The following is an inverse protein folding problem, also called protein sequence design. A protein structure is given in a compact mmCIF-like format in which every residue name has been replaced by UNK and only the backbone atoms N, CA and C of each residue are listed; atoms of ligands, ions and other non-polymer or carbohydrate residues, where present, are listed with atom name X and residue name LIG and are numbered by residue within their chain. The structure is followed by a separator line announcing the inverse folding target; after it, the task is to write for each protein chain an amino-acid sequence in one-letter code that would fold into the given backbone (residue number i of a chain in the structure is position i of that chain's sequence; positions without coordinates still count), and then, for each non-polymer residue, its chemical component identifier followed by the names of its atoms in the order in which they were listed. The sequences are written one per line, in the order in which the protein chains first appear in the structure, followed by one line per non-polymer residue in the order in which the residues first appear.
data_IF_180821181444
#
_entry.id   IF_180821181444
#
_cell.length_a   1.000
_cell.length_b   1.000
_cell.length_c   1.000
_cell.angle_alpha   90.00
_cell.angle_beta   90.00
_cell.angle_gamma   90.00
#
_symmetry.space_group_name_H-M   'P 1'
#
loop_
_entity.id
_entity.type
_entity.pdbx_description
1 polymer ?
#
# COMPACT_ATOMS: atom_id res chain seq x y z
N UNK A 1 -3.92 -11.73 13.57
CA UNK A 1 -2.65 -10.33 13.81
C UNK A 1 -1.82 -10.90 12.67
N UNK A 2 -1.32 -9.98 12.25
CA UNK A 2 0.46 -10.25 12.07
C UNK A 2 1.41 -10.47 12.62
N UNK A 3 2.01 -11.63 12.21
CA UNK A 3 3.23 -11.78 13.15
C UNK A 3 4.16 -11.29 13.20
N UNK A 4 4.69 -10.44 11.96
CA UNK A 4 5.59 -9.68 12.20
C UNK A 4 5.47 -8.25 13.64
N UNK A 5 4.37 -7.82 13.02
CA UNK A 5 3.73 -6.96 13.78
C UNK A 5 3.74 -6.81 14.84
N UNK A 6 3.21 -8.06 15.76
CA UNK A 6 3.34 -8.58 17.04
C UNK A 6 4.62 -8.62 17.16
N UNK A 7 5.44 -9.09 16.88
CA UNK A 7 7.15 -9.53 17.36
C UNK A 7 7.43 -8.10 17.29
N UNK A 8 7.37 -7.72 16.42
CA UNK A 8 8.44 -5.79 16.44
C UNK A 8 7.40 -4.71 17.38
N UNK A 9 5.98 -4.75 17.68
CA UNK A 9 5.53 -4.48 18.87
C UNK A 9 5.89 -4.86 20.42
N UNK A 10 5.98 -5.98 20.14
CA UNK A 10 6.99 -6.90 21.68
C UNK A 10 7.59 -6.79 21.46
N UNK A 11 8.85 -6.32 20.48
CA UNK A 11 10.32 -6.13 20.94
C UNK A 11 10.58 -4.31 21.32
N UNK A 12 9.88 -3.37 20.71
CA UNK A 12 9.33 -2.36 21.01
C UNK A 12 8.83 -2.21 22.79
N UNK A 13 8.39 -2.91 23.13
CA UNK A 13 7.53 -2.71 24.41
C UNK A 13 8.47 -3.38 25.35
N UNK A 14 9.33 -4.06 24.81
CA UNK A 14 10.15 -4.81 25.88
C UNK A 14 11.76 -4.58 26.12
N UNK A 15 12.05 -4.01 24.83
CA UNK A 15 13.53 -3.67 24.49
C UNK A 15 13.86 -2.23 24.15
N UNK A 16 12.79 -1.71 23.75
CA UNK A 16 12.80 -0.22 23.48
C UNK A 16 13.57 0.18 22.61
N UNK A 17 13.58 -1.19 21.14
CA UNK A 17 14.44 -1.17 20.09
C UNK A 17 14.05 -1.37 18.85
N UNK A 18 13.88 -1.48 17.97
CA UNK A 18 13.44 -1.42 16.77
C UNK A 18 14.07 -2.56 15.69
N UNK A 19 13.08 -3.49 15.47
CA UNK A 19 13.19 -4.69 15.13
C UNK A 19 12.91 -5.18 13.46
N UNK A 20 13.35 -5.07 12.39
CA UNK A 20 12.96 -5.27 11.23
C UNK A 20 12.64 -6.73 11.17
N UNK A 21 11.54 -7.30 11.11
CA UNK A 21 10.97 -9.32 10.48
C UNK A 21 10.42 -9.44 9.65
N UNK A 22 10.53 -8.32 9.02
CA UNK A 22 9.70 -8.61 7.85
C UNK A 22 10.87 -9.67 6.64
N UNK A 23 10.26 -10.72 5.90
CA UNK A 23 10.96 -11.22 5.14
C UNK A 23 11.80 -12.90 6.05
N UNK A 24 11.44 -13.08 7.43
CA UNK A 24 11.77 -13.90 7.95
C UNK A 24 10.91 -15.09 7.71
N UNK A 25 11.23 -16.63 7.78
CA UNK A 25 10.88 -17.50 7.71
C UNK A 25 9.42 -17.68 8.39
N UNK A 26 8.36 -18.52 8.50
CA UNK A 26 7.23 -18.75 9.37
C UNK A 26 7.52 -19.58 10.28
N UNK A 27 9.14 -20.33 10.41
CA UNK A 27 9.34 -21.31 11.11
C UNK A 27 10.17 -20.49 12.46
N UNK A 28 11.07 -19.21 12.10
CA UNK A 28 11.42 -18.51 13.10
C UNK A 28 10.52 -17.68 13.59
N UNK A 29 9.73 -17.14 12.90
CA UNK A 29 8.74 -15.83 13.24
C UNK A 29 7.60 -16.59 14.38
N UNK A 30 7.38 -18.29 14.30
CA UNK A 30 7.05 -18.82 15.23
C UNK A 30 8.11 -19.57 16.30
N UNK A 31 8.99 -20.07 16.14
CA UNK A 31 9.64 -20.51 17.32
C UNK A 31 10.17 -18.21 17.95
N UNK A 32 10.25 -17.59 17.42
CA UNK A 32 10.38 -16.22 18.24
C UNK A 32 9.08 -15.70 18.73
N UNK A 33 7.87 -16.06 18.66
CA UNK A 33 7.00 -16.16 19.46
C UNK A 33 6.26 -16.85 20.73
N UNK A 34 7.15 -18.13 20.66
CA UNK A 34 7.38 -19.41 21.59
C UNK A 34 8.26 -18.92 22.72
N UNK A 35 9.49 -18.50 22.53
CA UNK A 35 11.03 -18.75 23.34
C UNK A 35 10.38 -17.50 23.63
N UNK A 36 10.09 -16.32 23.27
CA UNK A 36 9.79 -15.14 24.28
C UNK A 36 8.34 -15.04 24.91
N UNK A 37 7.66 -15.93 24.74
CA UNK A 37 6.25 -16.09 25.80
C UNK A 37 5.43 -15.33 25.22
N UNK A 38 5.35 -14.76 23.64
CA UNK A 38 4.76 -13.76 23.26
C UNK A 38 3.02 -14.12 23.72
N UNK A 39 1.92 -13.04 23.71
CA UNK A 39 0.81 -13.47 24.27
C UNK A 39 0.09 -12.26 23.12
N UNK A 40 -1.27 -13.08 22.90
CA UNK A 40 -2.35 -12.01 22.36
C UNK A 40 -2.92 -10.81 22.73
N UNK A 41 -2.58 -9.56 22.18
CA UNK A 41 -2.73 -7.97 23.45
C UNK A 41 -4.66 -8.02 22.98
N UNK A 42 -4.92 -8.83 22.52
CA UNK A 42 -6.28 -8.84 22.94
C UNK A 42 -7.05 -10.01 23.94
N UNK A 43 -6.61 -10.72 24.13
CA UNK A 43 -7.58 -12.54 24.86
C UNK A 43 -6.38 -12.51 25.45
N UNK A 44 -5.08 -12.07 25.79
CA UNK A 44 -4.18 -12.78 26.77
C UNK A 44 -3.63 -13.80 26.69
N UNK A 45 -3.77 -14.83 25.56
CA UNK A 45 -3.36 -16.23 25.50
C UNK A 45 -2.10 -16.47 25.13
N UNK A 46 -1.75 -17.13 24.97
CA UNK A 46 -0.10 -17.60 24.04
C UNK A 46 -0.50 -18.61 22.89
N UNK A 47 -1.60 -19.25 22.65
CA UNK A 47 -2.71 -20.31 22.21
C UNK A 47 -2.87 -19.79 20.32
N UNK A 48 -1.72 -19.29 19.75
CA UNK A 48 -1.69 -18.87 18.62
C UNK A 48 -1.95 -20.28 17.54
N UNK A 49 -2.54 -20.10 16.39
CA UNK A 49 -2.80 -21.05 15.11
C UNK A 49 -1.50 -20.79 14.57
N UNK A 50 -0.87 -21.99 13.60
CA UNK A 50 0.03 -21.60 13.15
C UNK A 50 0.19 -20.67 11.79
N UNK A 51 1.70 -19.96 11.72
CA UNK A 51 1.18 -19.02 11.00
C UNK A 51 1.14 -19.00 9.64
N UNK A 52 0.09 -18.75 8.58
CA UNK A 52 -0.04 -18.62 7.40
C UNK A 52 0.01 -17.85 6.66
N UNK A 53 0.90 -18.38 5.14
CA UNK A 53 1.33 -17.08 4.10
C UNK A 53 -0.52 -16.45 3.76
N UNK A 54 -0.22 -14.98 4.00
CA UNK A 54 -1.41 -14.08 4.05
C UNK A 54 -1.48 -13.81 2.31
N UNK A 55 -1.84 -13.82 1.16
CA UNK A 55 -2.23 -13.44 -0.03
C UNK A 55 -3.10 -12.25 0.12
N UNK A 56 -2.47 -10.96 0.34
CA UNK A 56 -3.04 -9.99 -0.20
C UNK A 56 -4.14 -9.73 -1.39
N UNK A 57 -3.81 -9.93 -2.40
CA UNK A 57 -4.83 -10.26 -3.70
C UNK A 57 -5.63 -11.21 -3.86
N UNK A 58 -6.67 -10.64 -4.00
CA UNK A 58 -8.44 -11.14 -3.89
C UNK A 58 -7.97 -12.05 -4.71
N UNK A 59 -8.21 -13.39 -4.74
CA UNK A 59 -8.38 -14.59 -5.94
C UNK A 59 -9.78 -15.05 -6.36
N UNK A 60 -10.09 -15.44 -7.58
CA UNK A 60 -11.16 -15.77 -7.63
C UNK A 60 -11.06 -16.78 -8.82
N UNK A 61 -12.01 -17.06 -9.42
CA UNK A 61 -11.69 -18.13 -10.67
C UNK A 61 -12.63 -17.67 -12.06
N UNK A 62 -12.25 -18.25 -13.08
CA UNK A 62 -12.68 -17.83 -14.29
C UNK A 62 -13.86 -18.60 -14.90
N UNK A 63 -14.97 -18.58 -15.31
CA UNK A 63 -15.63 -20.01 -15.84
C UNK A 63 -16.47 -20.54 -14.29
N UNK A 64 -17.10 -21.69 -15.19
CA UNK A 64 -18.12 -22.39 -13.70
C UNK A 64 -17.45 -23.32 -13.17
N UNK A 65 -16.05 -23.78 -13.39
CA UNK A 65 -15.04 -24.90 -12.18
C UNK A 65 -14.56 -24.11 -11.53
N UNK A 66 -13.82 -24.30 -10.49
CA UNK A 66 -12.59 -23.84 -9.18
C UNK A 66 -11.55 -24.74 -9.34
N UNK A 67 -10.54 -24.55 -10.26
CA UNK A 67 -9.97 -25.12 -10.63
C UNK A 67 -8.41 -24.25 -10.62
N UNK A 68 -7.01 -24.69 -10.60
CA UNK A 68 -5.85 -23.77 -10.63
C UNK A 68 -5.60 -23.44 -11.82
N UNK A 69 -6.05 -23.95 -13.17
CA UNK A 69 -6.33 -23.35 -14.51
C UNK A 69 -7.26 -22.16 -14.61
N UNK A 70 -8.00 -21.97 -13.86
CA UNK A 70 -9.12 -20.79 -14.31
C UNK A 70 -8.75 -19.78 -13.27
N UNK A 71 -7.70 -20.17 -12.43
CA UNK A 71 -7.88 -19.06 -11.25
C UNK A 71 -6.69 -17.70 -11.82
N UNK A 72 -7.51 -16.51 -11.25
CA UNK A 72 -7.44 -15.11 -11.96
C UNK A 72 -7.21 -14.29 -10.03
N UNK A 73 -6.73 -13.20 -10.13
CA UNK A 73 -6.81 -12.61 -9.30
C UNK A 73 -7.28 -10.85 -9.89
N UNK A 74 -8.40 -10.57 -8.72
CA UNK A 74 -8.74 -9.14 -8.85
C UNK A 74 -7.66 -8.19 -8.84
N UNK A 75 -7.65 -6.69 -9.35
CA UNK A 75 -6.16 -6.08 -9.25
C UNK A 75 -6.57 -5.41 -7.53
N UNK A 76 -5.35 -4.89 -7.34
CA UNK A 76 -4.82 -4.59 -5.74
C UNK A 76 -5.16 -2.98 -5.82
N UNK A 77 -4.59 -2.23 -7.32
CA UNK A 77 -4.43 -0.94 -7.55
C UNK A 77 -5.07 -0.44 -9.24
N UNK A 78 -4.84 0.35 -9.46
CA UNK A 78 -5.33 0.86 -10.76
C UNK A 78 -4.21 0.69 -11.68
N UNK A 79 -2.92 0.85 -10.88
CA UNK A 79 -1.65 1.74 -11.82
C UNK A 79 -0.65 0.34 -11.92
N UNK A 80 -1.15 -0.79 -11.94
CA UNK A 80 -0.71 -1.76 -13.16
C UNK A 80 -1.48 -1.63 -14.32
N UNK A 81 -2.90 -1.17 -14.55
CA UNK A 81 -3.32 -0.99 -15.86
C UNK A 81 -2.61 0.02 -16.56
N UNK A 82 -2.50 1.14 -15.85
CA UNK A 82 -1.58 2.28 -16.80
C UNK A 82 0.16 1.91 -17.27
N UNK A 83 0.34 1.29 -15.98
CA UNK A 83 2.10 0.77 -16.79
C UNK A 83 2.01 -0.32 -18.08
N UNK A 84 0.85 -1.43 -17.85
CA UNK A 84 0.95 -2.43 -18.62
C UNK A 84 0.63 -1.16 -20.04
N UNK A 85 -0.41 -0.17 -20.25
CA UNK A 85 -0.87 0.45 -21.12
C UNK A 85 0.11 1.57 -21.79
N UNK A 86 0.90 1.87 -21.26
CA UNK A 86 1.46 2.91 -21.24
C UNK A 86 2.43 3.44 -22.65
N UNK A 87 3.04 2.10 -23.32
CA UNK A 87 3.16 2.46 -24.99
C UNK A 87 1.92 2.74 -25.59
N UNK A 88 0.73 1.53 -25.58
CA UNK A 88 0.03 1.86 -26.47
C UNK A 88 -1.02 2.90 -26.17
N UNK A 89 -0.97 4.01 -24.83
CA UNK A 89 -1.06 5.25 -24.88
C UNK A 89 -0.51 6.02 -25.74
N UNK A 90 1.10 5.88 -25.54
CA UNK A 90 1.91 6.77 -25.89
C UNK A 90 2.19 7.28 -27.48
N UNK A 91 1.62 5.81 -28.47
CA UNK A 91 1.26 5.29 -29.28
C UNK A 91 0.33 6.58 -29.82
N UNK A 92 -1.10 5.73 -29.45
CA UNK A 92 -2.12 6.40 -30.01
C UNK A 92 -2.27 7.61 -29.95
N UNK A 93 -2.21 8.03 -28.36
CA UNK A 93 -2.35 9.66 -28.87
C UNK A 93 -0.96 10.31 -28.66
N UNK A 94 0.07 9.87 -29.39
CA UNK A 94 1.11 10.73 -30.31
C UNK A 94 2.09 11.96 -28.75
N UNK A 95 1.72 11.27 -27.74
CA UNK A 95 2.52 11.77 -26.58
C UNK A 95 4.03 11.71 -26.69
N UNK A 96 4.60 13.08 -26.07
CA UNK A 96 5.54 12.77 -25.46
C UNK A 96 5.90 13.00 -24.23
N UNK A 97 7.24 12.79 -23.43
CA UNK A 97 7.26 12.73 -22.44
C UNK A 97 7.90 14.59 -21.93
N UNK A 98 6.99 15.15 -20.69
CA UNK A 98 6.64 14.91 -19.93
C UNK A 98 4.69 14.32 -20.52
N UNK A 99 4.29 13.31 -19.95
CA UNK A 99 2.44 13.27 -19.72
C UNK A 99 2.44 12.36 -18.87
N UNK A 100 0.71 12.53 -18.13
CA UNK A 100 0.41 11.93 -17.34
C UNK A 100 -1.13 10.27 -17.86
N UNK A 101 -1.10 9.77 -17.25
CA UNK A 101 -2.43 8.48 -16.78
C UNK A 101 -3.43 8.31 -15.91
N UNK A 102 -4.23 9.22 -16.38
CA UNK A 102 -5.29 8.78 -15.19
C UNK A 102 -6.17 7.47 -15.20
N UNK A 103 -6.10 6.88 -14.25
CA UNK A 103 -7.78 6.15 -14.21
C UNK A 103 -8.28 5.98 -13.18
N UNK A 104 -9.97 5.89 -12.97
CA UNK A 104 -10.78 5.72 -11.55
C UNK A 104 -11.33 4.39 -12.06
N UNK A 105 -11.08 3.41 -11.02
CA UNK A 105 -11.78 2.06 -11.22
C UNK A 105 -11.96 1.58 -9.54
N UNK A 106 -11.91 0.25 -9.66
CA UNK A 106 -12.50 -0.43 -8.72
C UNK A 106 -11.27 -1.23 -8.30
N UNK A 107 -10.65 -0.87 -6.88
CA UNK A 107 -9.59 -1.87 -6.65
C UNK A 107 -9.93 -2.71 -5.59
N UNK A 108 -9.02 -4.08 -5.19
CA UNK A 108 -9.23 -5.29 -4.56
C UNK A 108 -8.29 -5.68 -3.51
N UNK A 109 -8.70 -5.43 -2.49
CA UNK A 109 -7.84 -6.18 -1.77
C UNK A 109 -8.42 -7.29 -0.58
N UNK A 110 -7.59 -8.11 -0.22
CA UNK A 110 -7.97 -9.34 0.66
C UNK A 110 -8.07 -9.31 1.85
N UNK A 111 -8.29 -8.01 2.71
CA UNK A 111 -8.40 -7.47 3.96
C UNK A 111 -8.14 -8.52 5.25
N UNK A 112 -7.78 -8.77 5.76
CA UNK A 112 -7.71 -9.89 7.09
C UNK A 112 -8.79 -9.09 8.10
N UNK A 113 -8.59 -7.66 8.33
CA UNK A 113 -9.69 -7.40 9.40
C UNK A 113 -10.65 -5.89 8.95
N UNK A 114 -11.65 -6.38 7.68
CA UNK A 114 -11.93 -4.82 6.92
C UNK A 114 -12.75 -4.16 8.43
N UNK A 115 -12.66 -2.94 8.67
CA UNK A 115 -13.22 -2.35 9.83
C UNK A 115 -13.41 -0.62 9.50
N UNK A 116 -14.11 0.31 10.42
CA UNK A 116 -13.99 1.10 10.58
C UNK A 116 -14.98 2.04 9.62
N UNK A 117 -16.29 1.35 9.20
CA UNK A 117 -17.25 1.32 8.43
C UNK A 117 -16.73 1.38 6.77
N UNK A 118 -16.20 2.49 6.18
CA UNK A 118 -16.29 2.41 4.89
C UNK A 118 -14.30 2.52 4.85
N UNK A 119 -13.75 3.32 5.89
CA UNK A 119 -12.21 3.19 5.91
C UNK A 119 -11.30 1.94 5.44
N UNK A 120 -11.78 1.30 5.38
CA UNK A 120 -10.88 -0.46 5.14
C UNK A 120 -12.02 -1.69 4.68
N UNK A 121 -11.85 -1.58 3.52
CA UNK A 121 -12.79 -2.52 2.81
C UNK A 121 -11.95 -3.10 1.62
N UNK A 122 -13.12 -4.44 1.21
CA UNK A 122 -11.80 -5.55 0.42
C UNK A 122 -12.36 -5.09 -1.11
N UNK A 123 -13.14 -4.14 -1.30
CA UNK A 123 -13.45 -3.73 -2.32
C UNK A 123 -13.44 -2.05 -2.32
N UNK A 124 -12.97 -0.87 -2.97
CA UNK A 124 -12.70 0.47 -2.78
C UNK A 124 -12.69 0.82 -4.33
N UNK A 125 -12.94 2.33 -4.46
CA UNK A 125 -12.32 2.86 -5.72
C UNK A 125 -11.60 4.17 -5.69
N UNK A 126 -10.28 3.67 -6.55
CA UNK A 126 -9.17 4.71 -6.10
C UNK A 126 -9.39 5.30 -7.98
N UNK A 127 -8.70 6.30 -7.44
CA UNK A 127 -8.04 7.82 -8.66
C UNK A 127 -6.93 8.12 -8.58
N UNK A 128 -6.10 7.56 -9.62
CA UNK A 128 -4.58 7.18 -9.82
C UNK A 128 -4.51 8.31 -11.11
N UNK A 129 -3.22 8.92 -10.80
CA UNK A 129 -2.55 9.36 -12.14
C UNK A 129 -1.18 9.59 -12.08
N UNK A 130 -0.55 8.50 -13.03
CA UNK A 130 0.69 7.56 -13.52
C UNK A 130 1.15 9.29 -13.98
N UNK A 131 2.04 9.95 -13.23
CA UNK A 131 2.88 10.55 -14.73
C UNK A 131 4.17 10.71 -14.87
N UNK A 132 4.82 10.81 -16.30
CA UNK A 132 5.52 10.14 -16.64
C UNK A 132 6.68 11.17 -17.09
N UNK A 133 8.06 11.40 -16.63
CA UNK A 133 8.64 12.83 -17.06
C UNK A 133 9.93 11.78 -17.36
N UNK A 134 10.74 12.66 -17.98
CA UNK A 134 12.36 12.33 -18.15
C UNK A 134 13.00 11.77 -17.08
N UNK A 135 13.88 11.00 -16.95
CA UNK A 135 15.18 10.24 -16.49
C UNK A 135 15.96 11.91 -15.87
N UNK A 136 15.81 12.41 -14.51
CA UNK A 136 16.51 13.34 -13.27
C UNK A 136 15.71 14.57 -13.54
N UNK A 137 14.09 14.68 -13.68
CA UNK A 137 13.22 15.46 -13.65
C UNK A 137 12.33 15.03 -12.32
N UNK A 138 12.73 14.15 -11.84
CA UNK A 138 11.92 13.71 -11.13
C UNK A 138 11.40 14.31 -9.43
N UNK A 139 12.26 15.05 -9.09
CA UNK A 139 12.26 15.76 -8.42
C UNK A 139 11.29 17.15 -8.41
N UNK A 140 12.23 17.71 -9.73
CA UNK A 140 11.00 19.24 -10.15
C UNK A 140 9.76 18.73 -10.44
N UNK A 141 9.12 17.29 -10.74
CA UNK A 141 7.88 17.42 -11.04
C UNK A 141 7.57 16.98 -9.97
N UNK A 142 8.25 16.28 -8.86
CA UNK A 142 6.78 15.92 -7.53
C UNK A 142 6.72 16.98 -6.62
N UNK A 143 7.56 18.13 -6.42
CA UNK A 143 7.34 19.57 -6.41
C UNK A 143 5.76 20.07 -6.98
N UNK A 144 6.03 20.11 -7.93
CA UNK A 144 4.74 20.51 -8.80
C UNK A 144 3.77 20.32 -8.37
N UNK A 145 3.54 18.58 -8.57
CA UNK A 145 2.93 17.85 -7.98
C UNK A 145 2.13 18.01 -6.62
N UNK A 146 3.23 18.17 -5.94
CA UNK A 146 2.78 18.57 -4.46
C UNK A 146 1.88 20.02 -4.12
N UNK A 147 2.20 21.12 -5.20
CA UNK A 147 1.78 22.11 -5.17
C UNK A 147 0.83 22.69 -5.74
N UNK A 148 0.41 21.71 -6.54
CA UNK A 148 -0.83 21.88 -7.23
C UNK A 148 -1.83 20.67 -7.00
N UNK A 149 -1.33 19.57 -6.19
CA UNK A 149 -2.72 19.07 -5.48
C UNK A 149 -3.19 19.44 -3.93
N UNK A 150 -2.02 20.47 -3.08
CA UNK A 150 -2.69 21.11 -2.17
C UNK A 150 -3.43 22.70 -2.53
N UNK A 151 -3.25 23.41 -3.89
CA UNK A 151 -4.46 24.10 -4.31
C UNK A 151 -5.48 23.55 -5.34
N UNK A 152 -5.61 21.90 -5.56
CA UNK A 152 -6.49 21.62 -6.08
C UNK A 152 -7.43 21.15 -4.35
N UNK A 153 -7.16 20.88 -3.49
CA UNK A 153 -7.75 20.55 -2.44
C UNK A 153 -8.49 21.83 -1.89
N UNK A 154 -7.51 22.76 -1.78
CA UNK A 154 -7.97 24.37 -1.63
C UNK A 154 -9.09 25.05 -1.93
N UNK A 155 -9.05 24.76 -3.42
CA UNK A 155 -10.36 24.90 -4.44
C UNK A 155 -11.75 23.77 -4.66
N UNK A 156 -11.37 23.65 -3.60
CA UNK A 156 -12.58 22.26 -3.15
C UNK A 156 -13.07 22.57 -1.87
N UNK A 157 -12.78 23.51 -1.31
CA UNK A 157 -13.28 24.38 -0.05
C UNK A 157 -12.49 23.85 0.97
N UNK A 158 -11.26 22.80 1.00
CA UNK A 158 -10.68 22.73 2.21
C UNK A 158 -10.00 24.07 2.93
N UNK A 159 -10.07 23.85 4.53
CA UNK A 159 -9.50 24.65 5.30
C UNK A 159 -7.56 24.71 5.24
N UNK A 160 -7.48 25.64 4.57
CA UNK A 160 -5.16 25.85 4.62
C UNK A 160 -5.00 25.59 6.21
N UNK A 161 -5.61 25.64 7.17
CA UNK A 161 -5.17 25.70 8.39
C UNK A 161 -4.63 23.93 8.97
N UNK A 162 -5.99 23.54 8.51
CA UNK A 162 -6.01 22.04 8.43
C UNK A 162 -4.87 21.25 7.25
N UNK A 163 -4.82 21.95 6.48
CA UNK A 163 -3.42 20.93 5.33
C UNK A 163 -1.98 21.07 6.06
N UNK A 164 -1.70 19.61 6.10
CA UNK A 164 -0.29 19.71 6.09
C UNK A 164 0.24 18.91 5.06
N UNK A 165 1.43 19.42 4.82
CA UNK A 165 2.19 18.62 3.65
C UNK A 165 3.54 18.18 5.06
N UNK A 166 3.52 16.33 4.39
CA UNK A 166 4.31 15.39 5.04
C UNK A 166 5.15 14.76 4.13
N UNK A 167 6.66 15.61 4.12
CA UNK A 167 7.55 14.65 3.54
C UNK A 167 8.27 13.37 4.54
N UNK A 168 8.12 11.88 3.54
CA UNK A 168 8.71 11.04 4.38
C UNK A 168 10.19 11.15 4.42
N UNK A 169 10.51 10.47 5.60
CA UNK A 169 11.83 9.90 5.68
C UNK A 169 12.77 9.13 5.20
N UNK A 170 14.09 8.89 4.87
CA UNK A 170 14.47 8.08 4.08
C UNK A 170 14.02 6.83 4.64
N UNK A 171 13.96 6.46 5.80
CA UNK A 171 13.64 4.97 6.31
C UNK A 171 11.99 4.41 5.94
N UNK A 172 11.43 5.75 5.92
CA UNK A 172 9.78 5.42 5.37
C UNK A 172 9.56 5.60 3.98
N UNK A 173 10.89 5.57 3.14
CA UNK A 173 10.27 5.68 1.67
C UNK A 173 10.70 3.72 0.84
N UNK A 174 9.36 3.52 0.05
CA UNK A 174 9.47 2.32 -0.68
C UNK A 174 10.97 2.51 -1.25
N UNK A 175 11.68 0.97 -1.19
CA UNK A 175 12.87 0.93 -1.98
C UNK A 175 12.84 1.67 -3.74
N UNK A 176 12.11 1.73 -4.49
CA UNK A 176 11.64 2.36 -5.68
C UNK A 176 11.74 3.71 -5.64
N UNK A 177 11.52 4.46 -4.49
CA UNK A 177 11.03 5.74 -4.07
C UNK A 177 12.09 6.86 -3.82
N UNK A 178 12.23 7.77 -4.74
CA UNK A 178 13.05 8.80 -4.01
C UNK A 178 12.67 10.07 -3.44
N UNK A 179 11.74 9.97 -3.21
CA UNK A 179 10.55 11.02 -2.56
C UNK A 179 9.17 10.65 -2.32
N UNK A 180 8.38 10.86 -1.25
CA UNK A 180 6.91 10.56 -0.87
C UNK A 180 6.70 12.21 -0.08
N UNK A 181 5.30 12.23 -0.25
CA UNK A 181 4.90 13.28 0.21
C UNK A 181 3.32 12.67 0.51
N UNK A 182 2.84 13.05 1.92
CA UNK A 182 1.54 12.79 2.54
C UNK A 182 0.53 13.85 2.49
N UNK A 183 -0.11 14.06 2.02
CA UNK A 183 -1.21 15.32 1.91
C UNK A 183 -2.30 15.19 3.18
N UNK A 184 -1.95 15.98 4.50
CA UNK A 184 -3.11 15.25 5.54
C UNK A 184 -3.92 16.36 6.09
N UNK A 185 -4.99 16.13 6.12
CA UNK A 185 -6.17 16.76 6.85
C UNK A 185 -6.22 16.72 8.50
N UNK A 186 -6.16 17.68 9.17
CA UNK A 186 -5.96 17.70 10.55
C UNK A 186 -7.39 18.12 11.16
#
# INVERSE_FOLDING_TARGET
FRADKLIEEFVMKTKGEEIVVDGWPNEKLEAFVKDNGIICPDCGKSDFTNIRQFNLMYKTYQGVTEDTATQIYLRPETAQGIFVNFKNVQRTSRKKLPFGIAQIGKAFRNEITPGNFIFRTREFEQMEVEFFCKPGSDLEWHEYWKQFCKKFLLSLGMNEDNIRLRDHDKEELSHYSTATTDIEYL
#
